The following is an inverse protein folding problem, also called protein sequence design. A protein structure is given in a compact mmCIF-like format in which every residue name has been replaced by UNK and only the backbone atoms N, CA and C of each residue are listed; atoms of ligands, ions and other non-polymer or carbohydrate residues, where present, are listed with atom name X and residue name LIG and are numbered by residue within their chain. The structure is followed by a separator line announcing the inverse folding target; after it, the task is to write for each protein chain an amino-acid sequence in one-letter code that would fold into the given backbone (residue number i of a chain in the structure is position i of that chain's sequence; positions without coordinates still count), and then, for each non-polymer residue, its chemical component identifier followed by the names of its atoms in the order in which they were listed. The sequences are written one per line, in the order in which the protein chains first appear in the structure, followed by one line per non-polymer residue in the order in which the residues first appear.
data_IF_737187109877
#
_entry.id   IF_737187109877
#
_cell.length_a   1.000
_cell.length_b   1.000
_cell.length_c   1.000
_cell.angle_alpha   90.00
_cell.angle_beta   90.00
_cell.angle_gamma   90.00
#
_symmetry.space_group_name_H-M   'P 1'
#
loop_
_entity.id
_entity.type
_entity.pdbx_description
1 polymer ?
#
# COMPACT_ATOMS: atom_id res chain seq x y z
N UNK A 1 -7.88 6.00 -20.26
CA UNK A 1 -7.13 5.56 -19.37
C UNK A 1 -8.06 4.56 -18.46
N UNK A 2 -8.67 4.69 -16.80
CA UNK A 2 -8.92 3.98 -16.39
C UNK A 2 -10.18 4.25 -15.30
N UNK A 3 -10.84 3.73 -14.41
CA UNK A 3 -11.96 3.63 -13.52
C UNK A 3 -11.32 3.70 -12.07
N UNK A 4 -11.68 4.55 -11.42
CA UNK A 4 -11.23 4.26 -9.97
C UNK A 4 -12.60 3.80 -9.10
N UNK A 5 -12.17 3.15 -7.87
CA UNK A 5 -13.54 2.92 -7.40
C UNK A 5 -12.78 2.45 -5.73
N UNK A 6 -12.74 3.73 -5.13
CA UNK A 6 -12.30 3.68 -3.35
C UNK A 6 -13.16 3.15 -2.49
N UNK A 7 -14.28 2.90 -2.54
CA UNK A 7 -15.01 2.08 -1.43
C UNK A 7 -14.72 0.63 -1.77
N UNK A 8 -15.22 0.51 -0.30
CA UNK A 8 -14.95 -1.23 0.05
C UNK A 8 -16.05 -1.97 -0.66
N UNK A 9 -15.97 -2.84 -1.42
CA UNK A 9 -16.87 -4.02 -1.94
C UNK A 9 -16.27 -5.27 -1.94
N UNK A 10 -17.40 -6.01 -2.51
CA UNK A 10 -17.12 -7.68 -2.15
C UNK A 10 -17.03 -8.05 -3.69
N UNK A 11 -16.35 -8.81 -3.78
CA UNK A 11 -15.58 -9.61 -5.09
C UNK A 11 -16.89 -9.77 -6.12
N UNK A 12 -17.87 -9.97 -6.07
CA UNK A 12 -19.00 -10.23 -7.17
C UNK A 12 -19.15 -8.75 -8.03
N UNK A 13 -19.37 -7.95 -6.50
CA UNK A 13 -19.15 -6.33 -7.12
C UNK A 13 -17.93 -5.75 -8.42
N UNK A 14 -16.97 -6.10 -7.82
CA UNK A 14 -15.36 -6.33 -8.71
C UNK A 14 -16.06 -6.66 -10.06
N UNK A 15 -16.69 -8.09 -9.94
CA UNK A 15 -16.76 -9.01 -11.10
C UNK A 15 -17.55 -8.03 -11.78
N UNK A 16 -18.87 -7.85 -11.32
CA UNK A 16 -20.00 -7.07 -12.41
C UNK A 16 -19.36 -6.38 -12.73
N UNK A 17 -18.50 -5.26 -12.08
CA UNK A 17 -18.05 -3.79 -12.59
C UNK A 17 -17.11 -4.21 -13.73
N UNK A 18 -16.07 -5.20 -13.66
CA UNK A 18 -15.48 -5.27 -14.82
C UNK A 18 -16.20 -5.83 -16.05
N UNK A 19 -17.48 -6.47 -15.82
CA UNK A 19 -18.16 -7.00 -16.62
C UNK A 19 -18.74 -6.02 -17.44
N UNK A 20 -19.28 -4.77 -16.47
CA UNK A 20 -20.20 -3.99 -17.77
C UNK A 20 -19.67 -2.83 -17.36
N UNK A 21 -17.71 -2.27 -17.44
CA UNK A 21 -17.88 -1.16 -17.81
C UNK A 21 -16.10 -1.56 -18.36
N UNK A 22 -16.27 -1.14 -19.78
CA UNK A 22 -15.20 -1.24 -21.00
C UNK A 22 -13.96 -0.60 -20.63
N UNK A 23 -13.18 -0.05 -19.47
CA UNK A 23 -12.21 0.71 -19.04
C UNK A 23 -11.44 0.23 -17.82
N UNK A 24 -10.01 -0.04 -18.00
CA UNK A 24 -9.43 -0.58 -17.02
C UNK A 24 -9.59 -0.65 -15.51
N UNK A 25 -10.31 -1.35 -14.79
CA UNK A 25 -10.66 -1.13 -13.78
C UNK A 25 -9.68 -0.89 -12.30
N UNK A 26 -9.85 0.05 -11.51
CA UNK A 26 -8.80 0.49 -10.55
C UNK A 26 -8.95 0.33 -9.48
N UNK A 27 -8.75 -0.44 -8.04
CA UNK A 27 -9.57 -0.42 -6.83
C UNK A 27 -8.35 -0.44 -5.73
N UNK A 28 -8.97 -0.41 -4.69
CA UNK A 28 -7.88 0.00 -3.61
C UNK A 28 -7.68 -1.31 -3.17
N UNK A 29 -6.22 -1.77 -2.56
CA UNK A 29 -5.93 -2.50 -1.30
C UNK A 29 -6.48 -2.52 0.11
N UNK A 30 -6.82 -3.89 0.55
CA UNK A 30 -7.52 -3.72 1.70
C UNK A 30 -7.10 -6.10 2.20
N UNK A 31 -7.77 -5.88 3.28
CA UNK A 31 -8.22 -6.60 3.63
C UNK A 31 -9.13 -8.25 2.80
N UNK A 32 -9.30 -7.86 1.97
CA UNK A 32 -10.53 -8.10 1.14
C UNK A 32 -9.77 -8.47 -0.58
N UNK A 33 -9.36 -7.27 -0.40
CA UNK A 33 -8.83 -7.08 -1.81
C UNK A 33 -7.13 -7.25 -1.60
N UNK A 34 -6.45 -8.18 -1.31
CA UNK A 34 -5.04 -8.11 -1.39
C UNK A 34 -4.12 -9.40 -2.20
N UNK A 35 -4.98 -10.30 -2.64
CA UNK A 35 -4.37 -11.58 -3.85
C UNK A 35 -4.29 -10.71 -4.84
N UNK A 36 -3.04 -10.37 -5.46
CA UNK A 36 -2.83 -9.68 -7.05
C UNK A 36 -3.23 -10.87 -8.07
N UNK A 37 -2.68 -12.65 -8.32
CA UNK A 37 -3.39 -13.34 -8.79
C UNK A 37 -5.00 -13.35 -8.62
N UNK A 38 -5.68 -13.62 -7.97
CA UNK A 38 -7.02 -13.61 -8.19
C UNK A 38 -8.19 -12.08 -8.54
N UNK A 39 -7.07 -10.87 -7.87
CA UNK A 39 -7.65 -10.05 -8.52
C UNK A 39 -7.05 -9.69 -10.60
N UNK A 40 -6.08 -10.12 -10.55
CA UNK A 40 -6.14 -10.19 -11.70
C UNK A 40 -7.12 -11.05 -12.68
N UNK A 41 -7.48 -12.23 -12.30
CA UNK A 41 -8.28 -13.22 -12.91
C UNK A 41 -9.40 -12.38 -13.17
N UNK A 42 -10.13 -12.22 -11.86
CA UNK A 42 -10.84 -11.37 -11.56
C UNK A 42 -11.58 -10.09 -12.49
N UNK A 43 -10.13 -9.43 -13.44
CA UNK A 43 -9.70 -8.34 -14.31
C UNK A 43 -9.92 -7.42 -13.75
N UNK A 44 -9.43 -6.95 -12.65
CA UNK A 44 -8.99 -5.65 -12.56
C UNK A 44 -7.36 -5.47 -13.22
N UNK A 45 -6.84 -4.14 -13.05
CA UNK A 45 -5.62 -4.17 -13.92
C UNK A 45 -4.88 -2.87 -13.61
N UNK A 46 -5.58 -2.32 -12.11
CA UNK A 46 -4.33 -1.36 -11.38
C UNK A 46 -5.21 -1.40 -9.99
N UNK A 47 -4.23 -1.12 -8.90
CA UNK A 47 -4.28 -1.50 -7.00
C UNK A 47 -3.39 -0.07 -6.96
N UNK A 48 -4.53 0.18 -6.23
CA UNK A 48 -3.66 1.43 -5.26
C UNK A 48 -4.00 1.14 -3.75
N UNK A 49 -3.00 1.21 -3.34
CA UNK A 49 -2.77 1.88 -2.20
C UNK A 49 -3.35 2.61 -0.85
N UNK A 50 -3.27 3.75 -1.42
CA UNK A 50 -4.22 5.17 -0.77
C UNK A 50 -3.21 5.22 0.11
N UNK A 51 -3.30 5.44 1.44
CA UNK A 51 -2.71 6.25 2.17
C UNK A 51 -1.86 5.49 3.45
N UNK A 52 -2.18 4.09 2.70
CA UNK A 52 -1.96 3.01 3.66
C UNK A 52 -0.23 2.48 3.77
N UNK A 53 0.54 3.31 2.86
CA UNK A 53 2.23 3.48 2.96
C UNK A 53 2.68 4.32 4.21
N UNK A 54 1.84 5.85 4.12
CA UNK A 54 2.08 6.92 4.80
C UNK A 54 1.33 6.42 6.00
N UNK A 55 0.34 6.21 6.46
CA UNK A 55 0.03 5.53 7.35
C UNK A 55 1.11 4.46 8.48
N UNK A 56 1.27 3.69 7.65
CA UNK A 56 2.37 3.01 8.25
C UNK A 56 3.85 3.86 8.74
N UNK A 57 4.31 4.81 7.71
CA UNK A 57 5.62 5.24 8.07
C UNK A 57 5.41 6.25 9.34
N UNK A 58 3.97 6.75 9.49
CA UNK A 58 3.77 7.63 10.39
C UNK A 58 3.21 6.58 12.21
N UNK A 59 3.41 5.18 11.66
CA UNK A 59 3.03 4.45 13.08
C UNK A 59 4.23 4.34 13.57
N UNK A 60 5.45 3.98 12.25
CA UNK A 60 6.88 3.62 12.77
C UNK A 60 7.45 4.19 13.30
N UNK A 61 7.16 5.73 12.83
CA UNK A 61 7.65 6.91 13.72
C UNK A 61 7.26 6.71 15.00
N UNK A 62 6.02 7.18 15.45
CA UNK A 62 5.47 7.03 16.17
C UNK A 62 6.29 6.67 17.29
N UNK A 63 6.36 4.45 17.10
CA UNK A 63 6.68 3.64 17.35
C UNK A 63 8.41 3.92 18.14
N UNK A 64 9.21 4.22 17.22
CA UNK A 64 10.31 4.76 17.24
C UNK A 64 10.70 6.32 17.91
N UNK A 65 10.01 7.45 18.37
CA UNK A 65 9.63 8.15 18.91
C UNK A 65 9.35 7.72 20.78
N UNK A 66 8.39 6.80 20.73
CA UNK A 66 8.14 6.06 21.94
C UNK A 66 9.04 5.23 22.75
N UNK A 67 9.76 4.55 22.01
CA UNK A 67 11.57 4.19 22.32
C UNK A 67 12.26 4.88 22.57
N UNK A 68 12.40 5.87 21.70
CA UNK A 68 13.22 6.70 22.26
C UNK A 68 12.82 7.24 23.59
N UNK A 69 11.86 7.72 23.78
CA UNK A 69 11.50 8.61 25.27
C UNK A 69 11.54 7.64 26.32
N UNK A 70 11.69 6.10 25.89
CA UNK A 70 11.67 5.40 26.97
C UNK A 70 13.72 4.92 27.04
N UNK A 71 14.54 5.25 26.42
CA UNK A 71 15.78 5.10 26.39
C UNK A 71 16.32 4.01 25.83
N UNK A 72 15.06 3.26 24.42
CA UNK A 72 15.60 2.23 24.03
C UNK A 72 15.96 2.77 22.20
N UNK A 73 16.92 2.16 22.06
CA UNK A 73 17.12 2.77 20.40
C UNK A 73 17.40 1.39 19.36
N UNK A 74 17.43 0.41 19.79
CA UNK A 74 17.20 -1.28 19.36
C UNK A 74 16.58 -1.11 17.86
N UNK A 75 15.32 -0.54 17.46
CA UNK A 75 14.82 -0.74 16.49
C UNK A 75 15.79 0.52 15.42
N UNK A 76 15.68 1.72 15.75
CA UNK A 76 16.56 2.62 14.78
C UNK A 76 17.64 1.73 14.45
N UNK A 77 18.70 1.20 15.38
CA UNK A 77 20.19 0.51 14.82
C UNK A 77 19.87 -0.64 14.01
N UNK A 78 18.66 -1.54 13.77
CA UNK A 78 17.97 -1.87 13.43
C UNK A 78 17.68 -2.06 11.85
N UNK A 79 17.68 -1.30 11.48
CA UNK A 79 17.06 -0.10 9.87
C UNK A 79 18.35 -0.75 9.30
N UNK A 80 18.10 -1.57 7.69
CA UNK A 80 18.27 -2.22 7.24
C UNK A 80 19.00 -1.14 6.13
N UNK A 81 18.16 0.04 6.25
CA UNK A 81 18.90 1.16 5.07
C UNK A 81 19.70 1.85 5.89
N UNK A 82 21.14 1.76 5.03
CA UNK A 82 22.26 2.48 5.57
C UNK A 82 21.97 3.92 4.99
N UNK A 83 22.61 4.56 5.50
CA UNK A 83 22.83 6.08 5.24
C UNK A 83 23.46 6.55 3.86
N UNK A 84 24.38 6.13 3.58
CA UNK A 84 25.01 6.15 2.11
C UNK A 84 23.93 5.53 1.12
N UNK A 85 23.03 4.74 1.28
CA UNK A 85 22.08 3.84 0.33
C UNK A 85 21.03 4.81 0.39
N UNK A 86 20.77 5.34 1.57
CA UNK A 86 19.22 6.31 1.49
C UNK A 86 19.75 7.20 0.60
N UNK A 87 20.86 7.76 0.58
CA UNK A 87 21.11 9.11 -0.17
C UNK A 87 21.31 8.63 -1.80
N UNK A 88 21.46 7.60 -1.97
CA UNK A 88 21.49 7.20 -3.44
C UNK A 88 20.42 7.33 -4.11
N UNK A 89 18.87 7.34 -3.28
CA UNK A 89 17.55 8.00 -4.59
C UNK A 89 17.52 9.25 -4.58
N UNK A 90 18.30 9.91 -3.54
CA UNK A 90 18.44 11.73 -4.57
C UNK A 90 19.45 11.80 -5.13
N UNK A 91 20.17 11.01 -5.90
CA UNK A 91 21.30 11.50 -6.62
C UNK A 91 20.74 12.06 -8.21
N UNK A 92 20.85 12.70 -8.79
CA UNK A 92 20.25 12.91 -9.98
C UNK A 92 21.16 12.41 -10.90
#
# INVERSE_FOLDING_TARGET
DCVFIPGAMSKETVAKLVLNVHTPLNIILNGMFHDFKELNTLGVRRLSVGSGSVRYICEKTIEIAQELYNGNVDNILKSGLTYAKANEYFKK
#
